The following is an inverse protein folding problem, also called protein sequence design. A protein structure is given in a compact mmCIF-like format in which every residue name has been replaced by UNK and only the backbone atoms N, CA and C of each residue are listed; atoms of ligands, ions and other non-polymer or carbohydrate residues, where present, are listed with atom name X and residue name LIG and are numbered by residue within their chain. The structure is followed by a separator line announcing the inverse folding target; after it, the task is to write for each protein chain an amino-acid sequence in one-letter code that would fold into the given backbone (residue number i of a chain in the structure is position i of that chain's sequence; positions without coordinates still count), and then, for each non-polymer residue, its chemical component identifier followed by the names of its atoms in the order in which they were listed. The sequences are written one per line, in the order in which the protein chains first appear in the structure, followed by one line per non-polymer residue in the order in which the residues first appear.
data_IF_511144186595
#
_entry.id   IF_511144186595
#
_cell.length_a   1.000
_cell.length_b   1.000
_cell.length_c   1.000
_cell.angle_alpha   90.00
_cell.angle_beta   90.00
_cell.angle_gamma   90.00
#
_symmetry.space_group_name_H-M   'P 1'
#
loop_
_entity.id
_entity.type
_entity.pdbx_description
1 polymer ?
#
# COMPACT_ATOMS: atom_id res chain seq x y z
N UNK A 1 0.72 5.88 3.53
CA UNK A 1 -0.69 6.58 4.12
C UNK A 1 -0.62 8.04 4.69
N UNK A 2 0.62 8.44 5.29
CA UNK A 2 0.87 9.90 5.36
C UNK A 2 0.88 10.32 4.30
N UNK A 3 1.62 10.08 3.40
CA UNK A 3 1.77 11.11 2.30
C UNK A 3 0.11 11.41 1.67
N UNK A 4 -0.66 10.41 1.94
CA UNK A 4 -2.59 10.74 1.30
C UNK A 4 -2.55 11.61 2.24
N UNK A 5 -2.52 12.06 3.53
CA UNK A 5 -3.24 13.14 4.43
C UNK A 5 -2.89 14.19 4.29
N UNK A 6 -1.41 14.11 3.60
CA UNK A 6 -0.37 15.49 3.64
C UNK A 6 -1.29 16.88 3.38
N UNK A 7 -2.01 16.78 2.19
CA UNK A 7 -2.90 17.89 1.47
C UNK A 7 -3.94 17.75 2.80
N UNK A 8 -4.66 17.30 3.50
CA UNK A 8 -5.47 17.56 4.88
C UNK A 8 -4.97 18.26 6.13
N UNK A 9 -3.74 17.91 6.42
CA UNK A 9 -2.87 18.11 7.51
C UNK A 9 -2.32 19.50 7.89
N UNK A 10 -2.92 20.17 9.01
CA UNK A 10 -2.74 21.34 9.46
C UNK A 10 -1.27 21.39 9.90
N UNK A 11 -0.88 22.19 9.15
CA UNK A 11 0.71 22.77 8.86
C UNK A 11 1.92 21.15 8.94
N UNK A 12 1.95 20.80 7.59
CA UNK A 12 2.36 19.31 7.40
C UNK A 12 4.12 19.47 7.70
N UNK A 13 4.73 20.48 7.11
CA UNK A 13 6.19 20.79 7.51
C UNK A 13 6.52 20.76 9.00
N UNK A 14 5.77 20.94 9.82
CA UNK A 14 6.09 20.73 11.36
C UNK A 14 5.18 19.20 11.83
N UNK A 15 4.32 19.14 11.80
CA UNK A 15 3.10 17.98 12.40
C UNK A 15 4.02 16.24 11.31
N UNK A 16 4.59 16.02 10.37
CA UNK A 16 4.97 15.14 9.47
C UNK A 16 6.00 14.33 10.08
N UNK A 17 7.74 15.55 10.42
CA UNK A 17 8.73 14.84 11.04
C UNK A 17 8.62 14.48 11.82
N UNK A 18 7.63 14.82 12.99
CA UNK A 18 7.44 14.75 14.42
C UNK A 18 6.75 12.90 14.22
N UNK A 19 5.54 13.20 13.40
CA UNK A 19 4.88 11.86 13.26
C UNK A 19 6.22 10.67 12.97
N UNK A 20 6.61 11.05 11.92
CA UNK A 20 7.03 9.95 10.94
C UNK A 20 8.44 9.47 12.14
N UNK A 21 9.13 10.39 13.02
CA UNK A 21 9.62 9.88 13.82
C UNK A 21 9.01 8.82 15.19
N UNK A 22 7.86 8.91 15.53
CA UNK A 22 6.87 8.38 16.32
C UNK A 22 6.93 6.98 15.58
N UNK A 23 6.82 6.74 14.50
CA UNK A 23 6.14 5.71 13.94
C UNK A 23 7.37 4.56 14.54
N UNK A 24 8.72 5.13 14.34
CA UNK A 24 9.63 4.33 14.74
C UNK A 24 9.84 3.57 16.22
N UNK A 25 9.17 4.31 16.91
CA UNK A 25 9.08 4.26 18.43
C UNK A 25 8.01 3.38 18.81
N UNK A 26 7.03 3.21 17.59
CA UNK A 26 5.61 2.81 18.29
C UNK A 26 5.62 1.33 17.29
N UNK A 27 6.61 0.90 16.39
CA UNK A 27 6.94 -0.02 15.86
C UNK A 27 7.83 -1.38 16.76
N UNK A 28 9.12 -0.02 16.87
CA UNK A 28 9.81 -0.96 18.20
C UNK A 28 9.23 -1.21 19.62
N UNK A 29 8.34 -0.93 20.01
CA UNK A 29 7.33 -1.17 21.14
C UNK A 29 6.36 -1.83 20.75
N UNK A 30 5.23 -1.63 19.95
CA UNK A 30 4.23 -2.37 19.83
C UNK A 30 4.36 -3.74 18.69
N UNK A 31 5.45 -3.60 18.01
CA UNK A 31 5.80 -4.58 17.28
C UNK A 31 6.59 -5.94 17.84
N UNK A 32 7.86 -5.54 17.94
CA UNK A 32 8.98 -5.97 18.34
C UNK A 32 9.09 -6.48 19.91
N UNK A 33 8.60 -5.53 20.68
CA UNK A 33 8.07 -5.55 22.47
C UNK A 33 7.25 -6.58 22.40
N UNK A 34 5.38 -6.52 21.90
CA UNK A 34 4.79 -7.95 21.57
C UNK A 34 4.71 -9.20 20.81
N UNK A 35 6.10 -8.93 19.78
CA UNK A 35 6.86 -10.32 19.51
C UNK A 35 7.55 -11.22 20.67
N UNK A 36 8.44 -10.51 20.96
CA UNK A 36 9.76 -10.60 22.17
C UNK A 36 8.10 -11.11 23.56
N UNK A 37 7.45 -10.64 23.67
CA UNK A 37 6.25 -10.98 24.62
C UNK A 37 6.22 -12.37 24.20
N UNK A 38 5.17 -12.76 23.00
CA UNK A 38 4.58 -13.64 22.87
C UNK A 38 5.29 -14.83 22.71
N UNK A 39 6.76 -14.78 22.46
CA UNK A 39 7.66 -15.92 21.75
C UNK A 39 8.64 -15.89 23.73
N UNK A 40 8.47 -15.69 24.49
CA UNK A 40 8.74 -15.70 25.84
C UNK A 40 7.82 -16.59 26.89
N UNK A 41 6.57 -16.72 26.36
CA UNK A 41 5.14 -17.19 26.88
C UNK A 41 4.73 -18.50 26.02
N UNK A 42 4.83 -18.17 24.87
CA UNK A 42 4.21 -19.39 23.99
C UNK A 42 5.49 -19.75 23.02
N UNK A 43 6.21 -21.00 23.20
CA UNK A 43 7.38 -21.90 22.51
C UNK A 43 7.07 -21.89 20.94
N UNK A 44 8.08 -21.67 20.43
CA UNK A 44 8.04 -21.34 18.60
C UNK A 44 7.35 -22.86 18.17
N UNK A 45 7.67 -24.03 18.79
CA UNK A 45 7.65 -25.11 18.42
C UNK A 45 5.90 -25.41 18.49
N UNK A 46 5.35 -24.52 19.07
CA UNK A 46 3.75 -25.10 19.49
C UNK A 46 3.14 -23.95 18.34
N UNK A 47 3.57 -22.99 17.47
CA UNK A 47 2.96 -22.41 16.65
C UNK A 47 2.74 -23.58 15.32
N UNK A 48 2.09 -24.28 15.24
CA UNK A 48 1.42 -25.70 13.94
C UNK A 48 0.28 -25.22 13.39
N UNK A 49 0.15 -25.53 12.03
CA UNK A 49 -0.95 -25.32 11.54
C UNK A 49 -2.04 -26.37 12.31
N UNK A 50 -3.10 -25.54 12.08
CA UNK A 50 -4.58 -26.48 12.23
C UNK A 50 -4.63 -27.38 11.24
N UNK A 51 -5.27 -28.42 11.64
CA UNK A 51 -6.26 -29.50 10.08
C UNK A 51 -6.53 -28.75 8.71
N UNK A 52 -6.80 -27.58 8.85
CA UNK A 52 -7.39 -26.86 8.70
C UNK A 52 -6.58 -26.02 7.30
N UNK A 53 -5.25 -25.84 7.84
CA UNK A 53 -4.11 -24.96 7.05
C UNK A 53 -3.79 -23.90 7.77
N UNK A 54 -5.09 -23.63 8.47
CA UNK A 54 -5.05 -21.88 9.43
C UNK A 54 -4.10 -22.35 10.82
N UNK A 55 -3.59 -20.98 11.28
CA UNK A 55 -2.99 -20.78 12.45
C UNK A 55 -3.78 -20.39 13.29
N UNK A 56 -3.45 -20.45 14.54
CA UNK A 56 -4.33 -20.18 16.06
C UNK A 56 -3.80 -18.76 16.13
N UNK A 57 -4.13 -17.83 16.49
CA UNK A 57 -3.38 -16.49 17.17
C UNK A 57 -3.02 -16.44 17.72
N UNK A 58 -1.69 -15.96 17.54
CA UNK A 58 -0.55 -16.13 18.65
C UNK A 58 -0.65 -15.41 19.80
N UNK A 59 -1.34 -14.42 19.71
CA UNK A 59 -2.04 -13.38 21.19
C UNK A 59 -3.46 -13.62 21.94
N UNK A 60 -4.25 -15.05 21.07
CA UNK A 60 -5.18 -15.99 21.95
C UNK A 60 -4.20 -17.07 22.63
N UNK A 61 -3.12 -17.61 22.00
CA UNK A 61 -2.52 -18.47 22.63
C UNK A 61 -2.07 -18.21 23.84
N UNK A 62 -1.23 -17.00 24.03
CA UNK A 62 -0.31 -16.41 25.24
C UNK A 62 -1.72 -16.35 26.32
N UNK A 63 -2.98 -16.18 26.28
CA UNK A 63 -3.78 -15.65 27.29
C UNK A 63 -4.06 -17.78 27.54
N UNK A 64 -4.38 -18.14 26.81
CA UNK A 64 -4.75 -19.79 26.56
C UNK A 64 -3.56 -20.09 27.79
N UNK A 65 -2.00 -20.31 27.46
CA UNK A 65 -1.42 -20.76 28.13
C UNK A 65 -1.58 -19.64 29.50
N UNK A 66 -2.26 -18.96 29.79
CA UNK A 66 -2.24 -18.43 31.44
C UNK A 66 -3.42 -18.48 32.01
N UNK A 67 -4.08 -19.35 31.38
CA UNK A 67 -5.15 -19.88 31.80
C UNK A 67 -6.66 -19.31 31.69
N UNK A 68 -6.59 -17.99 31.28
CA UNK A 68 -7.76 -16.99 31.26
C UNK A 68 -8.78 -17.06 29.54
N UNK A 69 -8.81 -18.40 29.18
CA UNK A 69 -9.84 -18.97 28.24
C UNK A 69 -11.35 -17.41 28.15
N UNK A 70 -11.60 -16.81 29.04
CA UNK A 70 -12.11 -15.61 28.66
C UNK A 70 -11.53 -14.42 27.99
N UNK A 71 -10.43 -14.53 28.29
CA UNK A 71 -9.59 -12.89 27.30
C UNK A 71 -9.75 -13.57 25.90
N UNK A 72 -9.63 -14.75 24.99
CA UNK A 72 -9.85 -15.30 23.87
C UNK A 72 -11.00 -14.40 23.36
N UNK A 73 -12.44 -14.20 23.83
CA UNK A 73 -13.11 -13.38 23.26
C UNK A 73 -12.75 -12.32 23.11
N UNK A 74 -12.32 -11.68 24.44
CA UNK A 74 -11.98 -10.53 24.40
C UNK A 74 -11.03 -9.90 23.11
N UNK A 75 -9.91 -10.52 23.36
CA UNK A 75 -8.70 -10.53 22.29
C UNK A 75 -9.30 -10.55 20.82
N UNK A 76 -10.00 -11.67 20.30
CA UNK A 76 -10.82 -12.00 18.93
C UNK A 76 -11.91 -10.87 19.03
N UNK A 77 -12.36 -10.14 19.90
CA UNK A 77 -12.98 -8.70 19.87
C UNK A 77 -12.28 -7.48 19.13
N UNK A 78 -11.23 -7.33 19.93
CA UNK A 78 -10.09 -6.22 19.48
C UNK A 78 -9.87 -6.54 18.20
N UNK A 79 -9.07 -7.86 17.98
CA UNK A 79 -8.46 -8.00 16.64
C UNK A 79 -9.68 -8.02 15.34
N UNK A 80 -11.14 -7.51 15.59
CA UNK A 80 -11.82 -7.46 14.55
C UNK A 80 -12.19 -6.51 14.17
N UNK A 81 -12.70 -5.66 15.69
CA UNK A 81 -12.52 -3.62 15.75
C UNK A 81 -11.23 -3.12 14.66
N UNK A 82 -10.22 -3.94 15.18
CA UNK A 82 -8.71 -3.00 14.61
C UNK A 82 -9.03 -3.18 13.11
N UNK A 83 -8.81 -4.81 12.80
CA UNK A 83 -9.03 -5.15 11.29
C UNK A 83 -10.42 -4.11 10.44
N UNK A 84 -11.35 -3.76 11.20
CA UNK A 84 -12.26 -2.98 10.43
C UNK A 84 -12.37 -1.79 10.53
N UNK A 85 -11.30 -1.13 11.57
CA UNK A 85 -10.48 0.22 11.24
C UNK A 85 -9.66 0.45 10.31
N UNK A 86 -8.64 -0.65 10.23
CA UNK A 86 -7.60 -0.29 9.59
C UNK A 86 -8.46 -0.75 7.68
N UNK A 87 -9.62 -1.53 7.80
CA UNK A 87 -10.52 -1.40 6.20
C UNK A 87 -10.75 -0.05 6.08
N UNK A 88 -11.45 0.68 7.01
CA UNK A 88 -11.91 2.03 6.83
C UNK A 88 -10.67 3.02 6.07
N UNK A 89 -9.41 2.44 7.06
CA UNK A 89 -8.07 3.67 6.77
C UNK A 89 -7.62 3.28 5.33
N UNK A 90 -7.57 1.79 4.36
CA UNK A 90 -8.00 1.44 3.23
C UNK A 90 -8.77 1.95 2.65
N UNK A 91 -9.74 1.92 2.47
CA UNK A 91 -10.82 1.91 1.71
C UNK A 91 -11.00 3.80 1.70
N UNK A 92 -10.59 4.54 2.32
CA UNK A 92 -10.43 5.88 2.01
C UNK A 92 -9.24 6.20 1.36
N UNK A 93 -7.67 5.27 1.98
CA UNK A 93 -6.62 5.47 0.83
C UNK A 93 -7.31 5.38 -0.80
N UNK A 94 -7.68 4.09 -0.87
CA UNK A 94 -7.69 3.63 -2.00
C UNK A 94 -9.07 4.86 -2.99
N UNK A 95 -10.37 5.24 -2.07
CA UNK A 95 -11.00 6.25 -3.13
C UNK A 95 -10.34 7.39 -2.89
N UNK A 96 -9.73 8.03 -2.98
CA UNK A 96 -8.81 9.01 -2.42
C UNK A 96 -7.85 8.59 -4.15
N UNK A 97 -6.70 7.93 -3.88
CA UNK A 97 -6.03 7.48 -5.28
C UNK A 97 -6.93 7.16 -6.45
N UNK A 98 -8.03 6.76 -6.32
CA UNK A 98 -9.59 6.63 -7.10
C UNK A 98 -9.81 7.93 -8.06
N UNK A 99 -10.08 8.67 -6.94
CA UNK A 99 -10.86 9.93 -7.28
C UNK A 99 -9.07 10.80 -8.05
N UNK A 100 -8.30 10.65 -7.62
CA UNK A 100 -7.12 11.19 -8.50
C UNK A 100 -7.11 11.13 -9.75
N UNK A 101 -6.96 9.70 -10.04
CA UNK A 101 -7.21 9.11 -11.39
C UNK A 101 -8.51 9.46 -12.42
N UNK A 102 -9.49 9.62 -11.40
CA UNK A 102 -10.80 9.95 -11.91
C UNK A 102 -11.22 11.20 -12.58
N UNK A 103 -10.19 12.38 -11.83
CA UNK A 103 -10.60 14.02 -12.13
C UNK A 103 -9.68 13.91 -13.55
N UNK A 104 -8.57 13.45 -13.75
CA UNK A 104 -7.89 13.83 -15.12
C UNK A 104 -8.30 12.71 -16.23
N UNK A 105 -9.41 12.06 -15.66
CA UNK A 105 -9.73 11.08 -16.79
C UNK A 105 -10.50 11.46 -17.86
N UNK A 106 -10.11 11.48 -19.12
CA UNK A 106 -10.95 11.91 -20.70
C UNK A 106 -12.44 10.58 -21.13
N UNK A 107 -12.58 9.83 -20.20
CA UNK A 107 -13.33 8.88 -20.06
C UNK A 107 -14.22 9.63 -19.13
N UNK A 108 -16.05 9.59 -19.77
CA UNK A 108 -16.90 10.25 -18.82
C UNK A 108 -17.39 9.55 -18.00
N UNK A 109 -17.34 8.32 -18.53
CA UNK A 109 -17.43 7.14 -17.06
C UNK A 109 -17.03 7.48 -15.76
N UNK A 110 -15.68 6.81 -16.19
CA UNK A 110 -14.58 7.25 -15.20
C UNK A 110 -14.28 8.84 -14.25
N UNK A 111 -14.70 9.60 -15.17
CA UNK A 111 -14.72 11.23 -14.46
C UNK A 111 -15.91 11.36 -13.31
N UNK A 112 -16.65 10.38 -13.70
CA UNK A 112 -17.89 10.45 -13.03
C UNK A 112 -17.19 10.13 -11.24
N UNK A 113 -16.07 9.90 -11.15
CA UNK A 113 -16.16 9.41 -9.77
C UNK A 113 -14.98 10.46 -9.03
N UNK A 114 -14.43 11.03 -10.24
CA UNK A 114 -13.41 12.74 -10.03
C UNK A 114 -14.27 13.69 -9.37
N UNK A 115 -15.74 13.25 -8.49
CA UNK A 115 -16.54 14.22 -8.20
C UNK A 115 -16.51 14.40 -6.88
N UNK A 116 -16.31 15.26 -6.28
CA UNK A 116 -16.42 15.41 -4.15
C UNK A 116 -17.85 16.00 -4.24
N UNK A 117 -18.26 15.25 -3.23
CA UNK A 117 -19.68 15.75 -2.40
C UNK A 117 -19.56 16.78 -1.66
N UNK A 118 -20.63 17.26 -1.48
CA UNK A 118 -21.02 18.53 -0.55
C UNK A 118 -20.00 18.59 0.38
N UNK A 119 -19.68 17.40 1.37
CA UNK A 119 -19.07 17.27 2.54
C UNK A 119 -17.47 16.88 2.39
N UNK A 120 -17.11 17.61 1.16
CA UNK A 120 -15.74 17.59 0.65
C UNK A 120 -15.10 16.11 0.70
N UNK A 121 -15.66 15.35 0.42
CA UNK A 121 -15.04 14.16 0.48
C UNK A 121 -15.28 13.13 -0.81
N UNK A 122 -14.80 12.67 -1.27
CA UNK A 122 -14.57 11.86 -2.52
C UNK A 122 -15.56 10.31 -2.75
N UNK A 123 -16.69 10.82 -2.48
CA UNK A 123 -17.93 9.71 -1.90
C UNK A 123 -18.24 8.58 -2.86
N UNK A 124 -18.23 9.35 -4.48
CA UNK A 124 -18.29 8.10 -5.16
C UNK A 124 -16.87 7.08 -5.07
N UNK A 125 -15.75 7.58 -5.21
CA UNK A 125 -14.90 6.79 -5.37
C UNK A 125 -14.70 5.95 -4.45
N UNK A 126 -14.84 6.43 -3.32
CA UNK A 126 -14.74 5.69 -1.86
C UNK A 126 -15.91 4.17 -2.19
N UNK A 127 -17.21 4.92 -2.41
CA UNK A 127 -18.39 3.98 -2.61
C UNK A 127 -17.83 2.78 -3.84
N UNK A 128 -17.29 3.40 -5.00
CA UNK A 128 -16.81 2.55 -5.85
C UNK A 128 -15.92 1.34 -5.47
N UNK A 129 -14.64 2.06 -4.71
CA UNK A 129 -13.66 1.12 -4.02
C UNK A 129 -14.30 -0.09 -2.79
N UNK A 130 -15.51 0.35 -2.25
CA UNK A 130 -15.99 -0.55 -1.74
C UNK A 130 -16.64 -1.72 -2.32
N UNK A 131 -17.41 -1.47 -3.34
CA UNK A 131 -18.03 -2.46 -4.07
C UNK A 131 -17.15 -3.54 -4.42
N UNK A 132 -15.78 -3.04 -5.08
CA UNK A 132 -14.40 -3.95 -5.38
C UNK A 132 -13.91 -4.70 -4.13
N UNK A 133 -14.29 -3.90 -3.04
CA UNK A 133 -13.57 -4.76 -1.62
C UNK A 133 -14.46 -5.71 -1.55
N UNK A 134 -15.75 -5.69 -1.34
CA UNK A 134 -16.89 -6.43 -0.94
C UNK A 134 -17.24 -7.88 -2.21
N UNK A 135 -16.41 -7.52 -3.14
CA UNK A 135 -16.38 -8.95 -4.35
C UNK A 135 -15.15 -9.58 -3.55
N UNK A 136 -14.57 -9.27 -2.99
CA UNK A 136 -13.11 -10.36 -2.22
C UNK A 136 -13.79 -11.55 -1.35
N UNK A 137 -14.74 -11.25 -0.56
CA UNK A 137 -15.53 -12.67 0.22
C UNK A 137 -16.29 -13.21 -0.61
N UNK A 138 -17.15 -12.83 -1.80
CA UNK A 138 -18.03 -13.77 -2.60
C UNK A 138 -17.44 -14.51 -3.59
N UNK A 139 -15.82 -14.17 -4.23
CA UNK A 139 -15.03 -14.67 -4.58
C UNK A 139 -14.36 -16.29 -3.78
N UNK A 140 -14.24 -15.68 -2.73
CA UNK A 140 -13.73 -16.26 -1.30
C UNK A 140 -14.75 -17.93 -1.25
N UNK A 141 -16.55 -17.57 -1.26
CA UNK A 141 -16.82 -18.51 -1.17
C UNK A 141 -17.13 -19.61 -2.40
N UNK A 142 -16.23 -19.40 -3.77
CA UNK A 142 -16.46 -20.10 -5.01
C UNK A 142 -15.40 -21.13 -4.12
N UNK A 143 -15.82 -22.63 -4.45
CA UNK A 143 -14.71 -23.49 -3.72
C UNK A 143 -13.87 -23.85 -4.61
N UNK A 144 -13.42 -23.00 -5.94
CA UNK A 144 -12.40 -23.77 -7.02
C UNK A 144 -11.30 -22.73 -6.77
N UNK A 145 -11.73 -21.15 -5.95
CA UNK A 145 -11.13 -20.18 -5.57
C UNK A 145 -10.31 -20.13 -4.25
N UNK A 146 -10.68 -21.46 -3.47
CA UNK A 146 -10.02 -21.44 -1.96
C UNK A 146 -8.37 -20.52 -2.21
N UNK A 147 -8.01 -20.13 -1.33
CA UNK A 147 -6.85 -19.25 -1.25
C UNK A 147 -6.96 -17.61 -2.00
N UNK A 148 -7.57 -17.71 -2.88
CA UNK A 148 -7.73 -16.23 -2.94
C UNK A 148 -7.31 -14.91 -2.53
N UNK A 149 -7.81 -15.38 -1.39
CA UNK A 149 -7.10 -14.38 -0.41
C UNK A 149 -5.53 -14.33 0.09
N UNK A 150 -4.96 -15.58 0.05
CA UNK A 150 -3.39 -15.43 0.08
C UNK A 150 -2.95 -15.48 -0.96
N UNK A 151 -3.64 -15.38 -2.48
CA UNK A 151 -3.02 -14.56 -3.65
C UNK A 151 -3.44 -13.23 -3.91
N UNK A 152 -4.37 -12.57 -3.52
CA UNK A 152 -4.65 -11.18 -3.39
C UNK A 152 -3.63 -10.65 -2.52
N UNK A 153 -3.16 -11.11 -1.24
CA UNK A 153 -2.22 -10.63 -0.44
C UNK A 153 -1.03 -10.88 -0.21
N UNK A 154 -0.50 -11.64 -1.16
CA UNK A 154 0.54 -11.72 -1.82
C UNK A 154 0.73 -11.22 -3.31
N UNK A 155 0.12 -10.74 -3.88
CA UNK A 155 0.23 -10.04 -5.14
C UNK A 155 0.23 -8.43 -4.08
N UNK A 156 -0.57 -8.05 -3.30
CA UNK A 156 -0.39 -6.76 -2.86
C UNK A 156 0.74 -6.05 -2.12
N UNK A 157 1.21 -7.30 -1.28
CA UNK A 157 2.87 -7.13 -0.84
C UNK A 157 3.62 -6.94 -2.19
N UNK A 158 3.53 -7.82 -2.89
CA UNK A 158 4.61 -7.58 -4.26
C UNK A 158 4.31 -6.22 -4.54
N UNK A 159 3.44 -5.63 -4.97
CA UNK A 159 2.98 -4.25 -5.69
C UNK A 159 3.49 -3.05 -4.52
N UNK A 160 3.30 -3.42 -3.47
CA UNK A 160 3.75 -2.41 -2.14
C UNK A 160 5.33 -2.49 -1.98
N UNK A 161 5.88 -3.75 -2.26
CA UNK A 161 7.20 -3.65 -2.30
C UNK A 161 8.33 -2.66 -3.66
N UNK A 162 7.36 -3.05 -4.69
CA UNK A 162 7.70 -2.67 -5.83
C UNK A 162 7.17 -0.80 -5.86
N UNK A 163 6.46 -0.22 -4.98
CA UNK A 163 6.15 1.06 -5.04
C UNK A 163 7.05 1.77 -4.05
N UNK A 164 7.41 0.90 -3.19
CA UNK A 164 8.49 1.08 -1.85
C UNK A 164 10.09 1.53 -2.97
N UNK A 165 10.57 0.83 -3.87
CA UNK A 165 11.85 0.90 -4.80
C UNK A 165 11.62 1.85 -5.64
N UNK A 166 10.16 1.91 -6.34
CA UNK A 166 9.76 3.12 -7.39
C UNK A 166 10.10 4.59 -6.42
N UNK A 167 9.45 4.67 -5.04
CA UNK A 167 9.36 5.73 -4.10
C UNK A 167 11.23 6.08 -4.03
N UNK A 168 11.85 5.17 -3.47
CA UNK A 168 13.31 5.64 -3.48
C UNK A 168 14.22 5.61 -4.38
N UNK A 169 13.70 5.33 -5.57
CA UNK A 169 14.46 5.81 -6.82
C UNK A 169 13.88 7.46 -7.55
N UNK A 170 12.77 7.73 -6.94
CA UNK A 170 12.44 8.79 -7.28
C UNK A 170 13.17 10.36 -6.16
N UNK A 171 13.33 9.52 -5.00
CA UNK A 171 13.59 9.94 -4.45
C UNK A 171 15.25 10.65 -4.20
N UNK A 172 15.80 9.65 -5.11
CA UNK A 172 16.99 9.74 -5.39
C UNK A 172 17.27 10.68 -6.72
N UNK A 173 16.29 10.93 -7.39
CA UNK A 173 16.49 11.18 -8.45
C UNK A 173 16.02 12.85 -7.77
N UNK A 174 14.88 13.17 -6.81
CA UNK A 174 14.64 14.59 -6.79
C UNK A 174 15.48 15.33 -5.95
N UNK A 175 16.00 14.51 -5.14
CA UNK A 175 17.33 15.14 -4.26
C UNK A 175 18.71 15.36 -5.09
N UNK A 176 18.55 15.10 -6.46
CA UNK A 176 19.62 15.36 -7.20
C UNK A 176 19.40 16.92 -8.26
N UNK A 177 18.15 17.09 -8.04
CA UNK A 177 17.57 17.67 -8.96
C UNK A 177 17.85 19.20 -8.69
N UNK A 178 17.37 20.37 -9.57
CA UNK A 178 17.31 21.78 -9.37
C UNK A 178 16.31 21.97 -8.41
N UNK A 179 15.30 21.20 -8.50
CA UNK A 179 13.98 21.65 -7.74
C UNK A 179 14.37 21.04 -6.24
N UNK A 180 14.88 20.43 -5.87
CA UNK A 180 15.15 19.95 -4.43
C UNK A 180 14.91 21.47 -3.52
N UNK A 181 13.89 21.20 -2.46
CA UNK A 181 13.84 22.11 -0.94
C UNK A 181 14.13 21.74 -0.16
N UNK A 182 15.26 22.56 0.15
CA UNK A 182 16.41 22.70 1.16
C UNK A 182 16.03 22.60 2.64
N UNK A 183 14.58 23.15 2.78
CA UNK A 183 13.92 23.69 3.69
C UNK A 183 13.19 22.53 4.63
N UNK A 184 12.97 21.14 3.64
CA UNK A 184 12.16 20.04 4.49
C UNK A 184 12.67 19.01 5.33
N UNK A 185 11.81 18.27 5.45
CA UNK A 185 12.17 16.95 5.79
C UNK A 185 13.38 16.21 4.73
N UNK A 186 14.56 16.01 5.78
CA UNK A 186 15.97 15.19 5.11
C UNK A 186 15.79 13.76 5.74
N UNK A 187 16.04 12.66 4.78
CA UNK A 187 17.15 11.69 5.27
C UNK A 187 18.32 12.00 5.68
N UNK A 188 19.07 11.57 6.92
CA UNK A 188 20.33 11.51 6.97
C UNK A 188 20.83 10.27 5.87
N UNK A 189 22.52 11.06 5.59
CA UNK A 189 22.98 10.16 5.04
C UNK A 189 22.71 9.15 3.78
N UNK A 190 21.66 10.59 2.83
CA UNK A 190 20.96 9.71 1.70
C UNK A 190 21.76 9.37 0.70
N UNK A 191 22.92 9.74 0.32
CA UNK A 191 24.13 8.72 -0.50
C UNK A 191 24.73 7.76 -0.39
N UNK A 192 24.35 6.86 0.75
CA UNK A 192 24.55 5.67 1.56
C UNK A 192 23.52 4.88 2.00
N UNK A 193 22.35 5.74 2.47
CA UNK A 193 21.30 4.60 2.82
C UNK A 193 19.79 4.87 1.98
N UNK A 194 19.97 5.51 1.40
CA UNK A 194 18.69 5.55 0.14
C UNK A 194 19.15 4.41 -1.03
N UNK A 195 20.36 4.29 -1.60
CA UNK A 195 20.54 2.90 -2.32
C UNK A 195 20.80 1.68 -1.53
N UNK A 196 21.22 1.70 -0.23
CA UNK A 196 20.91 0.54 0.69
C UNK A 196 19.67 -0.17 0.81
N UNK A 197 19.00 1.23 1.19
CA UNK A 197 17.55 0.97 1.31
C UNK A 197 16.49 0.58 0.29
N UNK A 198 16.86 0.82 -0.89
CA UNK A 198 16.55 0.27 -2.92
C UNK A 198 16.96 -0.84 -2.99
N UNK A 199 18.59 -1.42 -2.33
CA UNK A 199 18.96 -3.01 -2.81
C UNK A 199 18.12 -3.76 -1.48
N UNK A 200 17.86 -3.19 0.03
CA UNK A 200 17.15 -4.17 0.68
C UNK A 200 16.05 -4.57 0.06
N UNK A 201 14.93 -3.42 -0.63
CA UNK A 201 13.69 -3.78 -1.10
C UNK A 201 14.02 -4.67 -2.63
N UNK A 202 14.66 -4.75 -2.92
CA UNK A 202 15.02 -5.29 -4.15
C UNK A 202 15.53 -6.65 -3.80
N UNK A 203 15.86 -7.02 -2.55
CA UNK A 203 16.49 -8.16 -2.38
C UNK A 203 14.96 -8.92 -1.37
N UNK A 204 14.41 -8.10 -0.75
CA UNK A 204 13.01 -8.44 -0.42
C UNK A 204 12.45 -9.20 -1.60
N UNK A 205 12.05 -8.41 -2.28
CA UNK A 205 11.09 -8.66 -3.78
C UNK A 205 11.76 -9.97 -4.50
N UNK A 206 13.16 -9.97 -4.72
CA UNK A 206 13.47 -11.45 -5.15
C UNK A 206 13.26 -12.82 -4.31
N UNK A 207 13.13 -12.29 -3.21
CA UNK A 207 12.89 -13.79 -1.81
C UNK A 207 11.65 -14.11 -2.27
N UNK A 208 10.80 -12.99 -3.05
CA UNK A 208 9.07 -13.85 -3.31
C UNK A 208 9.06 -14.78 -4.56
N UNK A 209 10.22 -15.06 -5.05
CA UNK A 209 10.59 -15.79 -6.26
C UNK A 209 10.75 -17.07 -5.53
N UNK A 210 11.01 -17.49 -4.22
CA UNK A 210 11.29 -18.72 -3.94
C UNK A 210 9.89 -19.22 -2.97
N UNK A 211 9.76 -19.02 -2.63
CA UNK A 211 8.73 -19.14 -2.16
C UNK A 211 7.21 -19.73 -3.18
N UNK A 212 6.76 -21.10 -3.02
CA UNK A 212 6.36 -21.73 -4.01
C UNK A 212 4.82 -20.80 -4.01
N UNK A 213 4.23 -20.42 -2.66
CA UNK A 213 2.81 -19.61 -2.82
C UNK A 213 2.80 -18.38 -2.77
N UNK A 214 4.36 -17.88 -2.99
CA UNK A 214 4.46 -16.28 -3.15
C UNK A 214 4.66 -15.81 -4.80
N UNK A 215 5.60 -16.97 -5.53
CA UNK A 215 6.11 -17.11 -6.94
C UNK A 215 5.16 -16.76 -7.70
N UNK A 216 4.03 -17.01 -7.77
CA UNK A 216 2.66 -16.78 -9.03
C UNK A 216 2.34 -15.72 -8.61
N UNK A 217 1.74 -15.22 -7.31
CA UNK A 217 1.56 -13.69 -7.40
C UNK A 217 2.65 -12.63 -7.46
N UNK A 218 3.76 -12.79 -7.08
CA UNK A 218 5.00 -11.88 -7.45
C UNK A 218 4.91 -11.86 -9.37
N UNK A 219 4.88 -12.61 -9.76
CA UNK A 219 5.20 -12.40 -11.46
C UNK A 219 3.87 -12.13 -11.76
N UNK A 220 2.55 -12.64 -11.80
CA UNK A 220 1.89 -11.71 -11.58
C UNK A 220 1.43 -10.13 -11.35
N UNK A 221 2.46 -9.86 -10.34
CA UNK A 221 2.48 -8.15 -9.95
C UNK A 221 3.28 -7.81 -10.67
N UNK A 222 4.72 -8.39 -11.18
CA UNK A 222 5.45 -7.84 -12.24
C UNK A 222 5.07 -7.57 -13.80
N UNK A 223 4.20 -8.30 -14.20
CA UNK A 223 3.50 -8.56 -15.55
C UNK A 223 2.75 -7.37 -15.50
N UNK A 224 1.44 -7.08 -14.26
CA UNK A 224 1.06 -6.21 -14.43
C UNK A 224 1.69 -5.24 -14.33
N UNK A 225 2.68 -4.64 -13.85
CA UNK A 225 3.66 -3.40 -13.94
C UNK A 225 4.42 -3.40 -14.69
N UNK A 226 4.77 -4.13 -15.61
CA UNK A 226 4.79 -4.06 -16.83
C UNK A 226 3.99 -3.42 -17.48
N UNK A 227 2.59 -4.34 -17.98
CA UNK A 227 1.98 -4.10 -19.14
C UNK A 227 1.23 -2.30 -18.88
N UNK A 228 0.77 -2.20 -17.17
CA UNK A 228 0.56 -1.24 -17.11
C UNK A 228 1.48 0.18 -17.23
N UNK A 229 2.46 -0.19 -16.69
CA UNK A 229 3.41 0.80 -16.81
C UNK A 229 4.07 1.52 -18.16
N UNK A 230 4.28 0.18 -18.96
CA UNK A 230 4.31 -0.10 -20.61
C UNK A 230 3.33 1.34 -20.84
N UNK A 231 2.02 0.80 -20.99
CA UNK A 231 0.63 1.25 -21.20
C UNK A 231 1.10 2.90 -21.17
N UNK A 232 1.37 2.97 -19.80
CA UNK A 232 1.69 4.81 -19.09
C UNK A 232 2.26 5.70 -19.92
N UNK A 233 3.70 4.97 -20.05
CA UNK A 233 4.84 5.27 -20.70
C UNK A 233 4.59 5.69 -21.96
N UNK A 234 3.88 4.94 -22.93
CA UNK A 234 3.43 4.95 -24.75
C UNK A 234 2.27 6.22 -24.73
N UNK A 235 1.24 6.19 -23.75
CA UNK A 235 0.21 7.37 -23.72
C UNK A 235 0.96 8.47 -23.73
N UNK A 236 1.55 8.31 -22.85
CA UNK A 236 2.70 10.02 -22.13
C UNK A 236 2.89 10.23 -23.81
N UNK A 237 3.80 9.43 -24.51
CA UNK A 237 4.56 9.85 -25.27
C UNK A 237 3.69 10.04 -26.52
N UNK A 238 2.24 9.56 -26.35
CA UNK A 238 1.56 9.70 -27.98
C UNK A 238 0.47 11.02 -27.66
N UNK A 239 0.47 11.69 -26.72
CA UNK A 239 -0.10 12.70 -26.14
C UNK A 239 0.91 13.86 -26.33
N UNK A 240 2.17 13.78 -25.51
CA UNK A 240 3.36 14.56 -25.72
C UNK A 240 3.86 15.01 -27.64
N UNK A 241 3.18 13.97 -28.41
CA UNK A 241 3.52 14.08 -30.16
C UNK A 241 2.50 14.93 -30.31
N UNK A 242 1.12 14.22 -30.27
CA UNK A 242 -0.19 14.85 -30.30
C UNK A 242 0.30 16.67 -30.06
N UNK A 243 0.52 16.84 -28.67
CA UNK A 243 0.61 18.45 -28.43
C UNK A 243 1.82 19.06 -29.51
N UNK A 244 2.77 18.62 -29.33
CA UNK A 244 3.94 19.24 -30.30
C UNK A 244 3.32 19.38 -31.74
N UNK A 245 2.82 18.24 -32.59
CA UNK A 245 2.04 18.29 -33.83
C UNK A 245 0.52 19.57 -33.88
N UNK A 246 0.49 19.81 -32.81
CA UNK A 246 -0.47 20.98 -32.62
C UNK A 246 -0.29 22.44 -32.36
N UNK A 247 0.92 22.52 -31.87
CA UNK A 247 1.83 23.37 -31.42
C UNK A 247 2.64 23.93 -33.10
N UNK A 248 3.08 22.88 -33.50
CA UNK A 248 3.61 23.38 -34.65
C UNK A 248 2.66 23.81 -36.11
N UNK A 249 1.76 23.11 -36.11
CA UNK A 249 0.76 23.46 -36.91
C UNK A 249 0.37 24.85 -36.48
N UNK A 250 0.06 25.58 -35.49
CA UNK A 250 -0.48 26.73 -34.89
C UNK A 250 0.74 28.06 -35.27
N UNK A 251 1.77 27.55 -35.05
CA UNK A 251 2.84 28.27 -35.34
C UNK A 251 2.95 28.39 -37.09
N UNK A 252 2.85 27.40 -37.80
CA UNK A 252 3.06 27.77 -39.27
C UNK A 252 1.69 28.26 -39.88
N UNK A 253 0.16 28.47 -38.89
CA UNK A 253 -0.96 29.19 -39.53
C UNK A 253 -0.83 30.97 -39.03
N UNK A 254 0.47 31.38 -38.48
CA UNK A 254 0.74 32.49 -38.30
C UNK A 254 1.93 33.23 -39.20
N UNK A 255 2.39 32.29 -39.76
CA UNK A 255 3.36 32.73 -40.11
C UNK A 255 3.10 33.16 -41.89
#
# INVERSE_FOLDING_TARGET
FMGVTVSETKNPRKVLPKAINGIIVRVLIFYVGALLAIMTIVPWRNFRPNKDGSFASPFIMVFEYAGANWAAALVFFVVVTAAASSLNSLLYSAGRHLYEIAEDSPSPAIAKLGVVSKTKVPARAIIASAILVLLSPVIEMIPRVSGAFVMFSSASSAVIIFIYILTMIAHYRYRNSPQFMANGFRMPAYRVLNPLTTAFFVFIYCTLFIGADTRGPAIAGLVWLVVFGGYCVLHERFQNRDLKQSIDSAGDAHA
#
